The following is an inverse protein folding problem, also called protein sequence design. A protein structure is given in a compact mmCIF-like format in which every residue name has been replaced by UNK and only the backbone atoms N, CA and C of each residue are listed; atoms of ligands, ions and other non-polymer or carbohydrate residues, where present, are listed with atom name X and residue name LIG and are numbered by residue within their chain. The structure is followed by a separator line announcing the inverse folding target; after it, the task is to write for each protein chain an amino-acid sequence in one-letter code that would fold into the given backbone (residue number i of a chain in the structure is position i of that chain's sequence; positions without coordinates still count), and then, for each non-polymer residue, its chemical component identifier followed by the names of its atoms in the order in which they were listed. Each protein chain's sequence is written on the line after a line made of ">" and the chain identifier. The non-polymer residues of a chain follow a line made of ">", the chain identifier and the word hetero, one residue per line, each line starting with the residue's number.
data_IF_196262612114
#
_entry.id   IF_196262612114
#
_cell.length_a   1.000
_cell.length_b   1.000
_cell.length_c   1.000
_cell.angle_alpha   90.00
_cell.angle_beta   90.00
_cell.angle_gamma   90.00
#
_symmetry.space_group_name_H-M   'P 1'
#
loop_
_entity.id
_entity.type
_entity.pdbx_description
1 polymer ?
#
# COMPACT_ATOMS: atom_id res chain seq x y z
N UNK A 1 -10.18 7.59 9.14
CA UNK A 1 -11.67 7.09 8.77
C UNK A 1 -11.82 6.41 7.49
N UNK A 2 -12.16 5.17 7.25
CA UNK A 2 -12.11 4.66 5.81
C UNK A 2 -13.50 5.12 5.07
N UNK A 3 -13.42 6.13 4.20
CA UNK A 3 -14.26 6.60 3.50
C UNK A 3 -14.74 5.99 2.07
N UNK A 4 -16.26 5.66 1.98
CA UNK A 4 -16.44 4.90 0.57
C UNK A 4 -16.68 5.64 -0.60
N UNK A 5 -15.77 6.25 -0.78
CA UNK A 5 -16.07 7.22 -2.25
C UNK A 5 -15.55 6.59 -3.21
N UNK A 6 -14.79 5.74 -3.63
CA UNK A 6 -14.32 5.01 -4.63
C UNK A 6 -15.23 3.45 -4.81
N UNK A 7 -15.59 3.36 -5.48
CA UNK A 7 -16.10 1.72 -5.96
C UNK A 7 -15.64 0.69 -6.10
N UNK A 8 -14.27 1.63 -7.14
CA UNK A 8 -13.21 0.28 -7.57
C UNK A 8 -12.03 0.38 -6.39
N UNK A 9 -12.69 0.67 -5.30
CA UNK A 9 -11.25 0.45 -4.44
C UNK A 9 -11.01 -0.93 -3.97
N UNK A 10 -10.26 -1.46 -3.62
CA UNK A 10 -9.67 -3.04 -3.35
C UNK A 10 -10.12 -3.46 -2.11
N UNK A 11 -10.96 -2.34 -0.94
CA UNK A 11 -11.53 -2.24 0.09
C UNK A 11 -12.80 -2.04 0.05
N UNK A 12 -13.55 -1.98 -1.09
CA UNK A 12 -14.75 -1.32 -1.28
C UNK A 12 -16.44 -2.22 -0.35
N UNK A 13 -15.89 -3.17 0.26
CA UNK A 13 -16.81 -3.70 0.95
C UNK A 13 -16.83 -3.21 2.47
N UNK A 14 -15.66 -2.59 2.48
CA UNK A 14 -15.18 -1.99 4.08
C UNK A 14 -16.12 -0.50 4.05
N UNK A 15 -17.12 -0.42 5.13
CA UNK A 15 -17.84 0.79 4.86
C UNK A 15 -17.25 1.26 6.14
N UNK A 16 -17.27 1.05 7.33
CA UNK A 16 -16.26 1.66 8.37
C UNK A 16 -15.76 1.16 8.97
N UNK A 17 -14.54 1.82 10.10
CA UNK A 17 -13.06 0.98 10.78
C UNK A 17 -12.19 1.58 11.18
N UNK A 18 -11.30 1.18 11.70
CA UNK A 18 -10.09 1.68 11.97
C UNK A 18 -8.79 0.83 11.15
N UNK A 19 -7.86 1.48 10.63
CA UNK A 19 -6.53 0.23 10.22
C UNK A 19 -5.46 1.40 10.58
N UNK A 20 -4.83 0.47 11.62
CA UNK A 20 -3.16 1.17 11.87
C UNK A 20 -2.14 0.39 11.28
N UNK A 21 -1.51 0.54 9.98
CA UNK A 21 -0.57 0.51 8.80
C UNK A 21 0.94 0.67 9.77
N UNK A 22 1.90 -0.22 9.20
CA UNK A 22 3.27 -0.16 9.97
C UNK A 22 3.71 -1.25 8.32
N UNK A 23 5.01 -0.51 7.65
CA UNK A 23 5.72 -1.03 6.12
C UNK A 23 6.48 -0.68 6.94
N UNK A 24 7.96 -2.29 6.71
CA UNK A 24 8.72 -2.05 6.35
C UNK A 24 9.29 -2.25 5.20
N UNK A 25 10.31 -1.32 4.89
CA UNK A 25 10.96 -1.65 3.69
C UNK A 25 12.35 -1.94 3.45
N UNK A 26 12.55 -3.03 2.91
CA UNK A 26 14.13 -3.46 2.83
C UNK A 26 14.81 -3.27 1.72
N UNK A 27 15.82 -2.30 1.51
CA UNK A 27 16.20 -2.21 0.46
C UNK A 27 18.00 -2.86 0.04
N UNK A 28 18.15 -3.28 -1.28
CA UNK A 28 19.38 -4.19 -1.70
C UNK A 28 20.52 -3.61 -0.85
N UNK A 29 21.76 -4.42 -0.60
CA UNK A 29 22.78 -3.98 0.13
C UNK A 29 24.02 -3.51 -1.00
N UNK A 30 23.84 -3.86 -2.68
CA UNK A 30 24.70 -3.30 -3.51
C UNK A 30 24.79 -1.64 -3.63
N UNK A 31 25.22 -1.01 -1.90
CA UNK A 31 24.66 0.41 -1.67
C UNK A 31 25.77 1.48 -1.98
N UNK A 32 26.99 1.41 -3.21
CA UNK A 32 27.41 2.88 -3.05
C UNK A 32 26.81 3.79 -4.12
N UNK A 33 25.92 3.22 -4.76
CA UNK A 33 25.52 4.37 -6.17
C UNK A 33 24.06 4.08 -6.32
N UNK A 34 22.82 3.74 -5.58
CA UNK A 34 21.40 3.84 -5.56
C UNK A 34 21.24 5.66 -5.18
N UNK A 35 21.77 6.70 -5.90
CA UNK A 35 20.87 7.93 -5.97
C UNK A 35 20.50 7.70 -4.86
N UNK A 36 20.08 8.57 -3.58
CA UNK A 36 19.22 9.21 -3.09
C UNK A 36 17.97 9.62 -3.09
N UNK A 37 18.32 10.76 -4.59
CA UNK A 37 17.10 10.99 -5.24
C UNK A 37 16.26 9.85 -5.64
N UNK A 38 16.93 8.93 -5.99
CA UNK A 38 15.34 7.79 -6.70
C UNK A 38 14.97 7.01 -5.26
N UNK A 39 15.65 6.59 -4.24
CA UNK A 39 15.15 6.21 -3.05
C UNK A 39 13.93 7.26 -2.78
N UNK A 40 14.02 8.83 -2.24
CA UNK A 40 13.21 9.80 -2.03
C UNK A 40 12.25 9.72 -2.58
N UNK A 41 12.05 9.74 -4.07
CA UNK A 41 11.71 9.23 -4.90
C UNK A 41 10.58 8.30 -4.96
N UNK A 42 10.80 7.06 -4.93
CA UNK A 42 10.13 5.76 -4.54
C UNK A 42 9.64 5.99 -2.90
N UNK A 43 9.82 6.31 -1.62
CA UNK A 43 9.36 6.69 -0.47
C UNK A 43 8.36 7.88 -0.72
N UNK A 44 8.79 8.98 -1.67
CA UNK A 44 7.53 9.77 -1.64
C UNK A 44 6.19 9.12 -2.52
N UNK A 45 6.32 8.39 -3.17
CA UNK A 45 5.40 7.74 -4.29
C UNK A 45 4.87 6.66 -3.49
N UNK A 46 5.41 5.93 -2.11
CA UNK A 46 4.86 4.82 -1.90
C UNK A 46 3.90 5.32 -0.56
N UNK A 47 4.13 6.15 0.20
CA UNK A 47 3.60 6.77 1.08
C UNK A 47 2.47 8.31 1.28
N UNK A 48 2.19 8.32 -0.43
CA UNK A 48 1.22 9.69 -0.91
C UNK A 48 0.04 9.04 -0.30
N UNK A 49 -0.59 10.12 0.58
CA UNK A 49 -1.64 9.60 1.42
C UNK A 49 -2.83 9.52 0.32
N UNK A 50 -3.56 7.96 0.46
CA UNK A 50 -4.62 7.86 -0.17
C UNK A 50 -6.05 8.39 0.12
N UNK A 51 -5.87 9.26 0.85
CA UNK A 51 -7.62 10.18 0.95
C UNK A 51 -7.36 11.51 1.94
N UNK A 52 -7.25 12.48 1.44
CA UNK A 52 -7.82 13.54 2.16
C UNK A 52 -7.41 15.16 1.38
N UNK A 53 -8.29 15.97 1.43
CA UNK A 53 -7.65 17.25 0.88
C UNK A 53 -5.97 18.08 1.13
N UNK A 54 -5.94 18.63 0.72
CA UNK A 54 -4.28 19.33 1.75
C UNK A 54 -4.26 19.83 2.63
N UNK A 55 -3.94 18.91 3.85
CA UNK A 55 -3.59 19.43 5.15
C UNK A 55 -2.27 19.79 5.46
N UNK A 56 -1.77 20.75 5.88
CA UNK A 56 -0.92 21.52 6.53
C UNK A 56 -0.04 20.57 7.15
N UNK A 57 -0.38 18.85 7.06
CA UNK A 57 1.10 17.99 7.91
C UNK A 57 1.24 17.65 6.71
N UNK A 58 0.79 17.80 5.32
CA UNK A 58 1.47 17.20 4.33
C UNK A 58 3.08 17.87 3.75
N UNK A 59 3.15 18.99 4.24
CA UNK A 59 4.41 20.05 4.60
C UNK A 59 5.18 19.52 5.07
N UNK A 60 4.94 19.13 6.71
CA UNK A 60 6.40 18.71 7.23
C UNK A 60 6.79 17.35 6.69
N UNK A 61 6.49 16.76 5.83
CA UNK A 61 6.77 15.26 6.19
C UNK A 61 7.81 15.31 4.44
N UNK A 62 7.05 16.04 3.57
CA UNK A 62 7.90 16.52 2.77
C UNK A 62 9.64 17.96 2.94
N UNK A 63 9.07 18.16 3.87
CA UNK A 63 10.02 19.01 4.07
C UNK A 63 11.18 18.25 4.84
N UNK A 64 10.97 17.55 5.86
CA UNK A 64 12.10 16.68 6.24
C UNK A 64 12.33 15.94 5.13
N UNK A 65 11.68 15.36 3.91
CA UNK A 65 12.59 14.36 2.72
C UNK A 65 13.24 15.52 2.35
N UNK A 66 12.60 16.78 1.57
CA UNK A 66 13.75 17.98 1.15
C UNK A 66 15.25 18.07 1.75
N UNK A 67 15.02 18.23 3.10
CA UNK A 67 16.45 18.86 3.57
C UNK A 67 17.41 17.52 3.65
N UNK A 68 16.98 16.27 3.50
CA UNK A 68 17.60 15.14 3.58
C UNK A 68 18.02 15.43 1.68
N UNK A 69 17.29 15.52 0.89
CA UNK A 69 17.55 15.67 -0.32
C UNK A 69 18.96 16.78 -0.67
N UNK A 70 18.44 17.85 -0.07
CA UNK A 70 19.72 19.45 -0.28
C UNK A 70 21.21 18.83 0.52
N UNK A 71 20.97 17.52 1.42
CA UNK A 71 22.68 17.45 1.77
C UNK A 71 23.44 16.32 1.23
N UNK A 72 23.01 16.17 0.32
CA UNK A 72 23.87 15.13 -0.67
C UNK A 72 23.78 15.01 -2.51
N UNK A 73 23.79 16.58 -3.03
CA UNK A 73 23.66 16.27 -4.48
C UNK A 73 25.24 15.51 -4.86
N UNK A 74 25.24 15.03 -5.58
CA UNK A 74 26.01 14.77 -6.78
C UNK A 74 26.11 13.90 -7.60
N UNK A 75 26.23 14.16 -9.23
CA UNK A 75 25.34 13.68 -9.98
C UNK A 75 26.32 12.09 -11.04
N UNK A 76 25.36 10.76 -10.74
CA UNK A 76 26.19 10.15 -11.31
C UNK A 76 24.92 8.84 -11.85
N UNK A 77 24.71 8.30 -13.35
CA UNK A 77 23.75 7.34 -13.59
C UNK A 77 23.86 6.05 -13.30
N UNK A 78 23.21 5.23 -12.63
CA UNK A 78 23.12 3.85 -12.19
C UNK A 78 22.44 2.55 -12.88
N UNK A 79 22.75 1.71 -13.32
CA UNK A 79 22.05 0.50 -13.95
C UNK A 79 21.17 -0.33 -12.68
N UNK A 80 19.66 -0.18 -12.80
CA UNK A 80 18.86 -0.45 -11.87
C UNK A 80 18.09 -1.77 -12.29
N UNK A 81 18.99 -2.71 -13.00
CA UNK A 81 17.51 -3.73 -13.90
C UNK A 81 17.31 -4.96 -13.06
N UNK A 82 18.65 -5.59 -11.54
CA UNK A 82 18.46 -6.40 -11.06
C UNK A 82 18.00 -6.08 -9.57
N UNK A 83 17.57 -5.14 -9.38
CA UNK A 83 17.70 -4.49 -7.75
C UNK A 83 16.49 -4.62 -6.84
N UNK A 84 16.07 -5.22 -6.22
CA UNK A 84 14.85 -5.75 -5.38
C UNK A 84 14.09 -4.65 -4.29
N UNK A 85 12.82 -4.34 -3.98
CA UNK A 85 12.87 -3.95 -2.97
C UNK A 85 11.77 -4.88 -1.93
N UNK A 86 11.98 -5.14 -0.77
CA UNK A 86 11.08 -6.09 0.07
C UNK A 86 10.22 -5.10 0.65
N UNK A 87 9.15 -5.29 0.71
CA UNK A 87 7.98 -4.19 1.85
C UNK A 87 6.89 -4.88 2.11
N UNK A 88 7.10 -5.57 3.84
CA UNK A 88 6.51 -5.58 4.56
C UNK A 88 5.96 -5.19 5.40
N UNK A 89 4.39 -5.39 4.83
CA UNK A 89 3.39 -4.46 5.86
C UNK A 89 2.87 -5.68 6.99
N UNK A 90 2.41 -4.47 7.95
CA UNK A 90 1.71 -5.11 9.23
C UNK A 90 0.47 -3.88 9.39
N UNK A 91 -1.03 -4.82 9.15
CA UNK A 91 -2.05 -4.06 9.21
C UNK A 91 -2.57 -4.61 10.40
N UNK A 92 -3.68 -3.95 11.28
CA UNK A 92 -4.50 -3.77 12.50
C UNK A 92 -5.64 -2.96 12.19
N UNK A 93 -6.49 -3.62 12.09
CA UNK A 93 -8.04 -3.58 11.72
C UNK A 93 -8.89 -3.88 13.20
N UNK A 94 -9.47 -2.52 13.00
CA UNK A 94 -10.46 -2.28 14.34
C UNK A 94 -12.06 -1.83 13.99
N UNK A 95 -12.86 -1.93 14.44
CA UNK A 95 -14.11 -2.33 14.77
C UNK A 95 -14.88 -1.89 13.28
N UNK A 96 -14.21 -3.13 12.46
CA UNK A 96 -14.48 -3.13 11.04
C UNK A 96 -15.99 -3.31 10.76
N UNK A 97 -16.64 -2.20 10.14
CA UNK A 97 -18.25 -2.67 8.91
C UNK A 97 -18.19 -2.78 8.31
N UNK A 98 -18.41 -3.83 7.54
CA UNK A 98 -18.81 -4.44 5.98
C UNK A 98 -20.04 -4.34 5.39
N UNK A 99 -20.35 -4.26 4.22
CA UNK A 99 -21.18 -4.54 3.27
C UNK A 99 -20.86 -5.00 1.96
N UNK A 100 -21.91 -5.45 1.58
CA UNK A 100 -21.35 -6.21 -0.30
C UNK A 100 -21.71 -4.80 -0.73
N UNK A 101 -20.42 -4.59 -1.81
CA UNK A 101 -19.94 -3.77 -2.68
C UNK A 101 -20.62 -4.12 -4.28
N UNK A 102 -21.17 -2.97 -4.71
CA UNK A 102 -21.72 -3.22 -5.90
C UNK A 102 -21.34 -3.70 -7.04
N UNK A 103 -19.97 -3.34 -6.66
CA UNK A 103 -18.20 -4.24 -7.14
C UNK A 103 -17.30 -5.14 -6.45
N UNK A 104 -17.24 -6.34 -7.24
CA UNK A 104 -16.15 -7.16 -6.63
C UNK A 104 -14.96 -6.38 -6.39
N UNK A 105 -14.03 -6.44 -5.39
CA UNK A 105 -12.56 -6.54 -5.49
C UNK A 105 -11.82 -6.99 -6.32
N UNK A 106 -10.79 -6.32 -6.97
CA UNK A 106 -10.20 -6.87 -8.35
C UNK A 106 -9.01 -6.21 -8.22
N UNK A 107 -8.10 -7.04 -8.51
CA UNK A 107 -6.79 -6.96 -9.42
C UNK A 107 -6.91 -5.86 -10.20
N UNK A 108 -5.77 -4.76 -10.68
CA UNK A 108 -5.18 -4.18 -11.61
C UNK A 108 -5.70 -4.78 -12.90
N UNK A 109 -5.14 -6.21 -13.00
CA UNK A 109 -6.07 -6.94 -14.51
C UNK A 109 -6.78 -7.33 -14.24
N UNK A 110 -8.04 -6.48 -13.37
CA UNK A 110 -9.10 -6.52 -13.30
C UNK A 110 -9.57 -8.36 -13.06
N UNK A 111 -8.82 -9.36 -12.21
CA UNK A 111 -9.50 -10.64 -11.80
C UNK A 111 -9.75 -10.32 -10.46
N UNK A 112 -10.77 -10.54 -10.00
CA UNK A 112 -11.73 -10.36 -8.83
C UNK A 112 -10.74 -11.60 -7.66
N UNK A 113 -10.23 -10.65 -6.80
CA UNK A 113 -9.78 -11.26 -5.29
C UNK A 113 -10.64 -12.29 -4.58
N UNK A 114 -11.93 -11.92 -4.71
CA UNK A 114 -12.65 -13.30 -3.90
C UNK A 114 -13.61 -13.26 -4.76
N UNK A 115 -14.63 -14.55 -4.45
CA UNK A 115 -16.06 -14.91 -5.40
C UNK A 115 -16.80 -14.08 -4.11
N UNK A 116 -18.19 -14.12 -5.00
CA UNK A 116 -19.32 -13.60 -4.38
C UNK A 116 -19.75 -14.19 -3.33
N UNK A 117 -19.64 -15.64 -2.90
CA UNK A 117 -20.00 -16.46 -2.34
C UNK A 117 -18.87 -16.05 -1.04
N UNK A 118 -17.91 -16.19 -1.09
CA UNK A 118 -16.66 -15.99 0.13
C UNK A 118 -16.84 -14.86 0.56
N UNK A 119 -17.17 -13.60 -0.12
CA UNK A 119 -16.99 -12.36 0.23
C UNK A 119 -18.48 -12.15 1.32
N UNK A 120 -19.47 -12.67 0.67
CA UNK A 120 -20.71 -12.73 2.03
C UNK A 120 -20.14 -13.13 2.71
N UNK A 121 -19.18 -14.67 3.07
CA UNK A 121 -18.69 -15.54 4.14
C UNK A 121 -18.42 -14.49 5.32
N UNK A 122 -17.12 -13.67 4.26
CA UNK A 122 -15.80 -12.58 5.12
C UNK A 122 -16.82 -11.25 5.84
N UNK A 123 -17.79 -10.76 4.79
CA UNK A 123 -18.74 -9.86 5.69
C UNK A 123 -19.21 -10.40 6.82
N UNK A 124 -20.31 -11.60 6.78
CA UNK A 124 -20.86 -12.41 8.07
C UNK A 124 -19.59 -12.38 9.35
N UNK A 125 -18.45 -12.96 8.91
CA UNK A 125 -17.28 -12.34 9.71
C UNK A 125 -17.16 -11.71 10.11
N UNK A 126 -16.54 -10.23 9.43
CA UNK A 126 -16.19 -9.35 9.77
C UNK A 126 -17.33 -8.32 10.48
N UNK A 127 -18.36 -8.27 10.09
CA UNK A 127 -19.38 -7.70 11.25
C UNK A 127 -19.66 -8.61 12.60
N UNK A 128 -19.62 -9.44 12.69
CA UNK A 128 -19.42 -10.59 13.83
C UNK A 128 -18.28 -10.32 14.75
N UNK A 129 -16.86 -10.10 14.23
CA UNK A 129 -16.29 -9.87 15.27
C UNK A 129 -16.03 -8.40 15.83
N UNK A 130 -15.47 -8.73 17.64
CA UNK A 130 -15.29 -7.54 18.23
C UNK A 130 -13.55 -7.15 18.75
N UNK A 131 -13.45 -7.87 17.90
CA UNK A 131 -11.71 -8.00 18.10
C UNK A 131 -10.74 -7.20 16.88
N UNK A 132 -9.45 -6.98 17.60
CA UNK A 132 -9.08 -6.38 16.30
C UNK A 132 -8.40 -7.44 14.97
N UNK A 133 -8.61 -7.48 14.04
CA UNK A 133 -7.93 -8.36 13.15
C UNK A 133 -6.70 -7.70 12.53
N UNK A 134 -5.70 -8.70 12.95
CA UNK A 134 -3.92 -8.56 12.03
C UNK A 134 -3.87 -8.82 11.65
N UNK A 135 -3.22 -8.28 10.20
CA UNK A 135 -3.02 -9.15 8.94
C UNK A 135 -1.29 -8.54 8.41
N UNK A 136 -0.67 -10.04 8.18
CA UNK A 136 0.55 -9.56 7.58
C UNK A 136 0.66 -10.20 6.07
N UNK A 137 1.44 -9.03 5.16
CA UNK A 137 1.94 -9.48 4.28
C UNK A 137 3.41 -8.90 3.49
N UNK A 138 4.12 -9.37 2.97
CA UNK A 138 5.59 -9.43 2.42
C UNK A 138 5.47 -9.38 1.11
N UNK A 139 5.85 -8.05 0.33
CA UNK A 139 6.13 -8.16 -1.38
C UNK A 139 7.38 -7.56 -1.77
N UNK A 140 7.73 -8.35 -2.72
CA UNK A 140 8.85 -8.32 -3.69
C UNK A 140 8.88 -7.74 -4.50
N UNK A 141 8.78 -5.88 -5.31
CA UNK A 141 8.81 -5.81 -6.21
C UNK A 141 10.25 -5.30 -6.86
N UNK A 142 10.62 -5.18 -8.54
CA UNK A 142 11.73 -4.38 -9.02
C UNK A 142 11.77 -2.91 -8.98
N UNK A 143 13.11 -2.73 -8.51
CA UNK A 143 12.92 -1.15 -8.12
C UNK A 143 12.72 -0.15 -10.03
N UNK A 144 12.84 -0.88 -10.77
CA UNK A 144 12.85 -0.56 -12.21
C UNK A 144 10.98 -0.43 -11.68
N UNK A 145 10.50 -1.40 -11.64
CA UNK A 145 8.64 -1.54 -11.83
C UNK A 145 8.29 -0.05 -10.39
N UNK A 146 9.01 0.28 -9.31
CA UNK A 146 8.76 1.23 -8.60
C UNK A 146 9.23 2.87 -9.05
N UNK A 147 10.29 2.78 -10.41
CA UNK A 147 10.69 4.51 -11.05
C UNK A 147 9.93 5.36 -11.01
N UNK A 148 8.75 4.86 -11.44
CA UNK A 148 7.69 5.78 -12.58
C UNK A 148 6.02 5.57 -12.09
N UNK A 149 5.96 5.36 -10.71
CA UNK A 149 4.59 4.99 -10.34
C UNK A 149 4.02 6.58 -9.64
N UNK A 150 3.00 7.17 -9.90
CA UNK A 150 2.38 7.75 -9.08
C UNK A 150 1.42 7.53 -8.43
N UNK A 151 1.08 6.36 -8.41
CA UNK A 151 -0.12 5.45 -7.17
C UNK A 151 0.42 4.08 -6.98
N UNK A 152 0.85 3.94 -5.47
CA UNK A 152 1.03 2.52 -5.10
C UNK A 152 -0.37 1.72 -5.41
N UNK A 153 -1.09 2.38 -5.26
CA UNK A 153 -2.85 1.52 -5.48
C UNK A 153 -2.70 0.57 -6.95
N UNK A 154 -1.63 1.11 -8.03
CA UNK A 154 -1.78 0.57 -9.20
C UNK A 154 -1.01 -0.15 -9.64
N UNK A 155 0.00 -0.48 -8.38
CA UNK A 155 1.20 -1.09 -8.40
C UNK A 155 0.53 -3.00 -8.40
N UNK A 156 1.53 -3.74 -8.93
CA UNK A 156 1.50 -5.47 -8.59
C UNK A 156 1.66 -5.75 -7.07
N UNK A 157 2.59 -5.21 -6.76
CA UNK A 157 3.46 -5.28 -5.36
C UNK A 157 1.63 -4.90 -4.26
N UNK A 158 0.79 -4.10 -4.81
CA UNK A 158 -0.58 -3.68 -3.95
C UNK A 158 -1.43 -4.62 -4.25
N UNK A 159 -1.53 -5.18 -5.56
CA UNK A 159 -2.49 -6.49 -5.68
C UNK A 159 -1.99 -7.90 -4.91
N UNK A 160 -0.48 -8.32 -4.84
CA UNK A 160 0.11 -9.11 -3.94
C UNK A 160 -0.39 -8.86 -2.59
N UNK A 161 -0.07 -7.98 -2.08
CA UNK A 161 -0.76 -7.39 -0.63
C UNK A 161 -2.14 -7.36 -0.39
N UNK A 162 -3.36 -7.22 -1.66
CA UNK A 162 -4.22 -7.29 -1.15
C UNK A 162 -4.87 -8.74 -1.43
N UNK A 163 -3.95 -9.72 -2.22
CA UNK A 163 -4.42 -11.04 -2.39
C UNK A 163 -4.00 -11.59 -0.98
N UNK A 164 -3.17 -11.60 -0.42
CA UNK A 164 -2.92 -12.36 0.91
C UNK A 164 -3.63 -11.64 1.80
N UNK A 165 -3.95 -10.67 2.28
CA UNK A 165 -5.08 -10.13 2.57
C UNK A 165 -6.43 -10.45 2.56
N UNK A 166 -7.11 -10.81 1.57
CA UNK A 166 -7.82 -11.41 1.40
C UNK A 166 -7.95 -13.27 1.47
N UNK A 167 -6.69 -13.92 1.77
CA UNK A 167 -6.55 -14.94 1.26
C UNK A 167 -6.50 -15.05 3.07
N UNK A 168 -5.98 -14.35 4.02
CA UNK A 168 -5.75 -14.60 5.41
C UNK A 168 -7.17 -14.33 6.24
N UNK A 169 -8.22 -13.29 5.72
CA UNK A 169 -9.35 -12.99 6.33
C UNK A 169 -10.90 -14.36 5.99
N UNK A 170 -10.43 -15.08 4.51
CA UNK A 170 -11.57 -16.15 4.14
C UNK A 170 -10.98 -17.02 5.09
#
# INVERSE_FOLDING_TARGET
>A
KINNSNPNSKFSWIINGKAEVVADITLPEEQDELNDSFLGEIFTNLFHPMDNPPSTEDSLLKDAIAAIYHTFQKPEKVTLDNSYVMVSVKMKLYDLKASLPTILPRTNDNIPFISLTDLRSLIGFINSQNTPITVTSTALEKLTDLSNIEDLGQTKMFDYIMADVYEELT
#
